data_IF_279922197273
#
_entry.id   IF_279922197273
#
_cell.length_a   1.000
_cell.length_b   1.000
_cell.length_c   1.000
_cell.angle_alpha   90.00
_cell.angle_beta   90.00
_cell.angle_gamma   90.00
#
_symmetry.space_group_name_H-M   'P 1'
#
loop_
_entity.id
_entity.type
_entity.pdbx_description
1 polymer ?
#
# COMPACT_ATOMS: atom_id res chain seq x y z
N UNK A 1 2.26 18.97 -12.95
CA UNK A 1 3.11 17.74 -12.74
C UNK A 1 2.04 16.17 -12.83
N UNK A 2 2.77 15.38 -12.59
CA UNK A 2 2.48 13.74 -12.66
C UNK A 2 2.62 12.89 -11.20
N UNK A 3 0.94 12.64 -10.67
CA UNK A 3 1.22 11.60 -9.58
C UNK A 3 1.28 10.33 -9.70
N UNK A 4 2.30 9.72 -9.17
CA UNK A 4 2.30 8.50 -9.85
C UNK A 4 2.06 7.32 -8.33
N UNK A 5 1.14 6.50 -7.87
CA UNK A 5 1.16 5.73 -6.94
C UNK A 5 1.67 4.82 -7.17
N UNK A 6 2.68 4.19 -6.57
CA UNK A 6 3.59 3.05 -6.77
C UNK A 6 3.54 2.11 -5.10
N UNK A 7 2.88 1.10 -5.73
CA UNK A 7 2.91 -0.48 -4.89
C UNK A 7 4.24 -1.16 -4.37
N UNK A 8 4.47 -1.60 -3.15
CA UNK A 8 5.79 -2.45 -2.66
C UNK A 8 4.93 -3.06 -2.37
N UNK A 9 5.60 -4.28 -2.30
CA UNK A 9 5.76 -5.76 -1.46
C UNK A 9 6.81 -6.01 -0.63
N UNK A 10 6.09 -6.39 0.59
CA UNK A 10 7.42 -7.16 1.54
C UNK A 10 7.51 -8.25 1.14
N UNK A 11 8.34 -9.20 0.70
CA UNK A 11 8.98 -10.37 0.84
C UNK A 11 9.58 -11.29 2.38
N UNK A 12 8.72 -11.82 2.98
CA UNK A 12 8.53 -12.10 3.91
C UNK A 12 9.75 -13.50 4.33
N UNK A 13 10.51 -13.98 2.74
CA UNK A 13 11.55 -15.26 2.89
C UNK A 13 12.54 -14.38 2.95
N UNK A 14 13.35 -13.27 2.54
CA UNK A 14 14.46 -12.64 2.51
C UNK A 14 14.51 -11.08 3.06
N UNK A 15 12.96 -10.71 3.75
CA UNK A 15 13.13 -9.42 4.69
C UNK A 15 13.58 -8.43 3.91
N UNK A 16 12.93 -8.57 2.65
CA UNK A 16 12.83 -6.85 1.74
C UNK A 16 12.04 -6.65 1.14
N UNK A 17 11.75 -5.27 0.49
CA UNK A 17 10.54 -4.74 0.33
C UNK A 17 11.24 -4.38 -1.06
N UNK A 18 10.60 -4.79 -2.25
CA UNK A 18 10.43 -4.24 -3.83
C UNK A 18 9.28 -3.30 -4.19
N UNK A 19 9.04 -2.77 -5.18
CA UNK A 19 8.22 -1.67 -5.37
C UNK A 19 8.09 -2.81 -6.83
N UNK A 20 6.08 -2.69 -7.01
CA UNK A 20 5.66 -3.06 -8.10
C UNK A 20 5.53 -1.83 -9.11
N UNK A 21 5.80 -2.41 -10.47
CA UNK A 21 5.69 -1.75 -11.91
C UNK A 21 3.88 -1.95 -12.48
N UNK A 22 2.91 -1.38 -11.53
CA UNK A 22 1.55 -1.82 -12.19
C UNK A 22 1.32 -0.59 -13.42
N UNK A 23 1.72 0.06 -14.47
CA UNK A 23 1.44 0.39 -15.47
C UNK A 23 1.90 -0.36 -16.67
N UNK A 24 1.90 -1.22 -15.94
CA UNK A 24 2.89 -2.71 -17.28
C UNK A 24 1.46 -3.78 -16.61
N UNK A 25 0.92 -4.62 -18.12
CA UNK A 25 0.21 -6.00 -17.53
C UNK A 25 1.40 -7.09 -17.10
N UNK A 26 0.99 -7.41 -15.41
CA UNK A 26 1.64 -8.00 -14.44
C UNK A 26 0.36 -9.52 -14.83
N UNK A 27 1.31 -10.49 -15.54
CA UNK A 27 0.94 -11.93 -15.38
C UNK A 27 2.14 -12.86 -14.27
N UNK A 28 3.01 -12.06 -13.65
CA UNK A 28 3.98 -13.03 -13.01
C UNK A 28 4.50 -11.75 -11.81
N UNK A 29 4.80 -12.08 -10.71
CA UNK A 29 5.18 -11.31 -9.70
C UNK A 29 6.30 -12.25 -8.57
N UNK A 30 7.69 -11.89 -9.21
CA UNK A 30 8.85 -12.71 -8.55
C UNK A 30 9.74 -11.53 -7.70
N UNK A 31 9.78 -11.93 -6.42
CA UNK A 31 10.79 -11.07 -5.49
C UNK A 31 12.37 -11.32 -5.98
N UNK A 32 12.92 -10.10 -6.79
CA UNK A 32 14.29 -9.84 -7.28
C UNK A 32 15.11 -9.92 -6.07
N UNK A 33 15.22 -9.96 -4.99
CA UNK A 33 15.76 -10.83 -4.15
C UNK A 33 16.22 -12.72 -4.61
N UNK A 34 15.26 -13.11 -4.20
CA UNK A 34 15.35 -14.56 -3.74
C UNK A 34 14.70 -15.37 -4.83
N UNK A 35 13.90 -15.17 -5.89
CA UNK A 35 13.30 -15.10 -6.73
C UNK A 35 11.86 -16.14 -6.54
N UNK A 36 11.50 -15.81 -5.17
CA UNK A 36 10.09 -16.58 -4.65
C UNK A 36 9.27 -15.40 -5.28
N UNK A 37 8.02 -16.77 -5.88
CA UNK A 37 6.85 -15.92 -6.16
C UNK A 37 5.76 -15.91 -5.75
N UNK A 38 5.14 -14.70 -5.61
CA UNK A 38 3.56 -14.48 -5.39
C UNK A 38 2.38 -15.02 -6.13
N UNK A 39 1.94 -15.85 -4.78
CA UNK A 39 0.81 -16.96 -5.64
C UNK A 39 0.16 -16.00 -6.47
N UNK A 40 -0.18 -17.06 -7.91
CA UNK A 40 -1.10 -16.61 -9.12
C UNK A 40 -2.11 -15.80 -8.96
N UNK A 41 -3.25 -16.49 -7.83
CA UNK A 41 -4.29 -16.06 -7.53
C UNK A 41 -4.83 -15.12 -6.51
N UNK A 42 -3.50 -14.03 -5.95
CA UNK A 42 -3.07 -13.05 -5.58
C UNK A 42 -2.68 -11.98 -6.71
N UNK A 43 -2.36 -12.08 -7.75
CA UNK A 43 -2.10 -11.15 -8.60
C UNK A 43 -3.24 -10.40 -8.73
N UNK A 44 -4.53 -10.59 -9.55
CA UNK A 44 -5.42 -10.11 -9.87
C UNK A 44 -5.79 -9.12 -8.26
N UNK A 45 -6.03 -9.48 -7.19
CA UNK A 45 -6.18 -9.00 -5.81
C UNK A 45 -5.33 -7.69 -5.49
N UNK A 46 -3.93 -7.81 -5.78
CA UNK A 46 -2.83 -6.75 -5.77
C UNK A 46 -3.36 -5.99 -6.45
N UNK A 47 -3.84 -6.04 -8.09
CA UNK A 47 -3.99 -4.60 -9.24
C UNK A 47 -4.66 -4.52 -8.87
N UNK A 48 -6.25 -4.72 -8.39
CA UNK A 48 -7.54 -4.14 -8.31
C UNK A 48 -7.50 -2.87 -6.60
N UNK A 49 -6.49 -3.63 -5.80
CA UNK A 49 -6.45 -2.84 -4.57
C UNK A 49 -5.54 -1.38 -4.70
N UNK A 50 -4.63 -1.72 -5.98
CA UNK A 50 -3.41 -0.61 -6.20
C UNK A 50 -4.57 0.29 -7.17
N UNK A 51 -5.10 -0.11 -8.27
CA UNK A 51 -5.94 0.56 -9.19
C UNK A 51 -6.89 1.32 -8.49
N UNK A 52 -7.81 0.69 -7.15
CA UNK A 52 -8.38 1.97 -6.59
C UNK A 52 -7.62 3.05 -5.58
N UNK A 53 -6.32 3.29 -5.02
CA UNK A 53 -5.48 3.79 -4.22
C UNK A 53 -4.90 4.78 -5.86
N UNK A 54 -4.54 4.34 -6.31
CA UNK A 54 -4.36 5.44 -7.63
C UNK A 54 -5.56 6.17 -8.25
N UNK A 55 -6.67 5.54 -8.21
CA UNK A 55 -7.63 6.07 -8.85
C UNK A 55 -8.42 7.21 -8.04
N UNK A 56 -8.21 6.74 -6.65
CA UNK A 56 -8.31 8.07 -5.56
C UNK A 56 -7.14 9.16 -5.60
N UNK A 57 -5.91 8.85 -5.64
CA UNK A 57 -4.96 9.62 -5.43
C UNK A 57 -5.07 10.70 -7.00
N UNK A 58 -5.68 10.21 -7.90
CA UNK A 58 -5.60 11.04 -9.09
C UNK A 58 -6.50 11.64 -9.11
N UNK A 59 -8.00 11.46 -8.47
CA UNK A 59 -9.45 11.75 -8.45
C UNK A 59 -8.63 13.41 -7.13
N UNK A 60 -7.68 12.88 -6.39
CA UNK A 60 -7.18 14.39 -5.24
C UNK A 60 -6.47 15.06 -6.05
N UNK A 61 -5.53 14.35 -7.04
CA UNK A 61 -4.82 15.82 -7.98
C UNK A 61 -5.39 16.76 -8.55
N UNK A 62 -6.74 15.83 -9.20
CA UNK A 62 -7.74 16.26 -10.53
C UNK A 62 -8.49 17.79 -9.69
N UNK A 63 -8.85 17.46 -8.53
CA UNK A 63 -9.63 18.35 -7.70
C UNK A 63 -8.66 19.66 -7.42
N UNK A 64 -7.08 19.50 -7.29
CA UNK A 64 -6.13 20.00 -7.13
C UNK A 64 -5.69 21.41 -8.11
N UNK A 65 -6.07 20.48 -9.55
CA UNK A 65 -5.91 21.79 -10.64
C UNK A 65 -6.63 22.45 -10.62
N UNK A 66 -8.25 21.78 -10.18
CA UNK A 66 -9.59 22.60 -11.12
C UNK A 66 -10.17 23.43 -9.30
N UNK A 67 -9.68 23.28 -7.87
CA UNK A 67 -9.70 24.07 -6.88
C UNK A 67 -8.57 24.68 -6.28
N UNK A 68 -8.50 25.92 -5.59
CA UNK A 68 -7.30 26.16 -4.86
C UNK A 68 -6.68 25.09 -3.92
N UNK A 69 -7.37 24.01 -3.53
CA UNK A 69 -7.35 23.20 -2.05
C UNK A 69 -7.60 21.57 -2.75
N UNK A 70 -6.36 20.71 -2.30
CA UNK A 70 -6.75 19.22 -1.94
C UNK A 70 -5.62 19.40 -1.09
N UNK A 71 -5.79 18.78 0.11
CA UNK A 71 -5.05 18.63 1.44
C UNK A 71 -4.34 17.29 1.49
N UNK A 72 -4.52 16.11 0.72
CA UNK A 72 -4.60 15.46 0.59
C UNK A 72 -4.14 14.09 -0.25
N UNK A 73 -3.42 13.07 0.15
CA UNK A 73 -3.40 11.75 -0.53
C UNK A 73 -3.24 10.67 0.32
N UNK A 74 -3.81 9.46 -0.60
CA UNK A 74 -3.63 8.03 0.23
C UNK A 74 -2.81 7.75 0.33
N UNK A 75 -1.80 7.10 1.47
CA UNK A 75 -0.78 6.03 1.84
C UNK A 75 -1.18 4.89 2.36
N UNK A 76 -0.96 4.07 2.41
CA UNK A 76 -1.03 2.77 3.02
C UNK A 76 0.19 2.27 3.28
N UNK A 77 0.30 1.92 5.40
CA UNK A 77 1.53 1.05 5.40
C UNK A 77 0.76 0.21 6.76
N UNK A 78 1.40 -1.36 6.56
CA UNK A 78 1.28 -1.42 8.10
C UNK A 78 2.26 -1.21 8.91
N UNK A 79 2.21 -0.98 10.23
CA UNK A 79 3.50 -0.56 11.26
C UNK A 79 2.75 -1.61 12.47
N UNK A 80 3.64 -2.08 13.45
CA UNK A 80 3.85 -2.50 14.24
C UNK A 80 3.29 -2.25 16.03
N UNK A 81 1.86 -1.64 16.04
CA UNK A 81 1.72 -0.92 17.30
C UNK A 81 1.94 -1.73 18.56
N UNK A 82 2.59 -1.67 19.52
CA UNK A 82 2.09 -2.40 20.75
C UNK A 82 1.70 -1.57 21.45
N UNK A 83 0.68 -1.93 21.96
CA UNK A 83 -0.75 -1.25 22.48
C UNK A 83 -0.37 -1.91 24.30
N UNK A 84 0.32 -0.94 25.04
CA UNK A 84 0.42 -0.72 26.28
C UNK A 84 -0.96 -1.08 26.90
N UNK A 85 -1.52 -2.06 27.24
CA UNK A 85 -2.89 -2.68 28.00
C UNK A 85 -2.10 -2.04 29.27
N UNK A 86 -2.28 -0.61 29.75
CA UNK A 86 -2.27 0.42 31.27
C UNK A 86 -3.92 -0.84 31.77
N UNK A 87 -2.82 -1.89 32.68
CA UNK A 87 -3.84 -2.43 33.75
C UNK A 87 -4.43 -1.56 34.65
N UNK A 88 -6.05 -1.56 33.90
CA UNK A 88 -6.75 -0.71 34.86
C UNK A 88 -6.92 -1.23 35.93
N UNK A 89 -6.60 -0.66 36.88
CA UNK A 89 -6.77 -0.80 38.45
C UNK A 89 -8.10 -0.68 38.80
N UNK A 90 -9.06 -1.60 38.58
CA UNK A 90 -10.05 -1.70 39.60
C UNK A 90 -9.75 -1.28 40.82
N UNK A 91 -9.39 -0.14 41.25
CA UNK A 91 -9.69 0.27 42.57
C UNK A 91 -11.12 -0.28 42.87
N UNK A 92 -11.77 -1.28 43.19
CA UNK A 92 -12.95 -1.36 43.78
C UNK A 92 -12.75 -1.63 45.25
N UNK A 93 -13.32 -0.48 45.87
CA UNK A 93 -13.09 -0.56 47.50
C UNK A 93 -13.63 -1.59 48.28
#
# INVERSE_FOLDING_TARGET
MAIMTIAKLHCYQCNHDFPLNMYQPITKISCPYCDTDVDESMIEPIRDAWAQVSGLNQAFHKHEMESEEPRFSLNIHDEEVHLEIDDIDNETE
#
